data_IF_743640757447
#
_entry.id   IF_743640757447
#
_cell.length_a   1.000
_cell.length_b   1.000
_cell.length_c   1.000
_cell.angle_alpha   90.00
_cell.angle_beta   90.00
_cell.angle_gamma   90.00
#
_symmetry.space_group_name_H-M   'P 1'
#
loop_
_entity.id
_entity.type
_entity.pdbx_description
1 polymer ?
#
# COMPACT_ATOMS: atom_id res chain seq x y z
N UNK A 1 -12.15 -17.89 20.11
CA UNK A 1 -13.38 -17.70 19.47
C UNK A 1 -11.78 -17.39 17.90
N UNK A 2 -11.13 -16.54 17.76
CA UNK A 2 -10.52 -16.45 16.44
C UNK A 2 -9.73 -17.56 16.18
N UNK A 3 -8.82 -17.59 16.79
CA UNK A 3 -7.99 -19.15 17.17
C UNK A 3 -8.45 -20.32 16.71
N UNK A 4 -9.39 -20.24 16.74
CA UNK A 4 -9.98 -21.68 16.62
C UNK A 4 -10.77 -21.47 15.39
N UNK A 5 -11.56 -20.40 14.45
CA UNK A 5 -11.87 -20.26 12.98
C UNK A 5 -10.44 -19.93 12.30
N UNK A 6 -9.36 -19.59 12.65
CA UNK A 6 -7.74 -19.48 11.87
C UNK A 6 -7.51 -21.09 12.00
N UNK A 7 -7.71 -21.87 12.94
CA UNK A 7 -7.58 -23.36 12.67
C UNK A 7 -8.48 -24.14 12.41
N UNK A 8 -9.62 -23.76 12.24
CA UNK A 8 -10.52 -24.80 11.39
C UNK A 8 -10.47 -23.94 9.60
N UNK A 9 -9.95 -22.58 9.33
CA UNK A 9 -9.57 -22.53 8.59
C UNK A 9 -8.48 -23.08 7.76
N UNK A 10 -7.33 -23.26 8.32
CA UNK A 10 -5.77 -23.35 8.10
C UNK A 10 -5.70 -22.60 7.49
N UNK A 11 -5.23 -21.21 8.36
CA UNK A 11 -4.98 -19.92 7.80
C UNK A 11 -5.81 -18.54 8.21
N UNK A 12 -5.09 -17.65 7.91
CA UNK A 12 -5.66 -16.09 8.41
C UNK A 12 -7.39 -15.97 7.98
N UNK A 13 -8.24 -15.64 8.96
CA UNK A 13 -9.41 -15.42 8.77
C UNK A 13 -10.14 -13.98 8.91
N UNK A 14 -10.54 -13.21 7.97
CA UNK A 14 -11.32 -11.77 7.89
C UNK A 14 -12.53 -11.88 9.05
N UNK A 15 -13.02 -11.66 9.89
CA UNK A 15 -13.88 -11.88 10.63
C UNK A 15 -14.62 -10.20 10.69
N UNK A 16 -15.57 -9.82 10.57
CA UNK A 16 -16.67 -9.10 10.93
C UNK A 16 -17.72 -10.00 12.11
N UNK A 17 -18.14 -9.23 12.79
CA UNK A 17 -18.98 -9.23 14.47
C UNK A 17 -19.49 -8.35 14.80
N UNK A 18 -21.03 -7.95 15.29
CA UNK A 18 -21.24 -7.29 15.96
C UNK A 18 -21.94 -7.69 17.72
N UNK A 19 -21.01 -6.75 18.72
CA UNK A 19 -21.51 -7.31 19.80
C UNK A 19 -22.97 -6.10 20.53
N UNK A 20 -23.51 -6.99 20.84
CA UNK A 20 -25.08 -6.31 21.43
C UNK A 20 -24.99 -6.59 23.00
N UNK A 21 -24.75 -5.45 24.01
CA UNK A 21 -25.13 -5.38 24.92
C UNK A 21 -25.96 -5.37 25.96
N UNK A 22 -26.38 -5.86 26.83
CA UNK A 22 -27.53 -6.21 27.36
C UNK A 22 -27.90 -5.34 29.08
N UNK A 23 -28.59 -4.63 29.30
CA UNK A 23 -28.63 -4.16 30.70
C UNK A 23 -28.01 -4.41 31.87
N UNK A 24 -28.65 -5.60 31.80
CA UNK A 24 -27.97 -6.85 32.87
C UNK A 24 -26.04 -6.98 32.96
N UNK A 25 -25.55 -6.01 32.12
CA UNK A 25 -23.61 -6.56 31.75
C UNK A 25 -23.92 -7.70 30.90
N UNK A 26 -24.68 -8.55 30.60
CA UNK A 26 -24.44 -9.65 29.79
C UNK A 26 -23.78 -8.98 27.92
N UNK A 27 -23.33 -9.57 27.13
CA UNK A 27 -23.09 -9.63 25.78
C UNK A 27 -23.07 -10.68 24.87
N UNK A 28 -23.69 -10.28 23.63
CA UNK A 28 -23.88 -11.08 22.85
C UNK A 28 -23.09 -10.79 21.26
N UNK A 29 -22.19 -11.71 21.07
CA UNK A 29 -21.20 -11.47 20.29
C UNK A 29 -21.62 -12.20 18.92
N UNK A 30 -22.45 -11.79 17.73
CA UNK A 30 -22.85 -12.14 16.28
C UNK A 30 -21.63 -12.18 15.62
N UNK A 31 -21.28 -13.72 14.90
CA UNK A 31 -20.53 -13.77 13.92
C UNK A 31 -20.94 -13.05 12.42
N UNK A 32 -21.03 -11.83 11.86
CA UNK A 32 -21.90 -11.83 10.88
C UNK A 32 -20.75 -12.38 9.33
N UNK A 33 -19.94 -12.18 9.45
CA UNK A 33 -19.06 -12.98 8.76
C UNK A 33 -17.40 -13.60 8.70
N UNK A 34 -17.46 -14.75 7.99
CA UNK A 34 -16.11 -15.44 8.64
C UNK A 34 -15.22 -16.31 7.22
N UNK A 35 -14.69 -15.75 6.50
CA UNK A 35 -14.19 -15.62 5.34
C UNK A 35 -12.65 -16.22 5.09
N UNK A 36 -11.95 -17.27 4.90
CA UNK A 36 -10.49 -17.38 4.84
C UNK A 36 -9.93 -16.30 3.86
N UNK A 37 -8.60 -15.45 4.25
CA UNK A 37 -7.87 -14.76 3.81
C UNK A 37 -7.14 -15.50 2.42
N UNK A 38 -7.71 -16.87 1.96
CA UNK A 38 -6.90 -17.71 0.98
C UNK A 38 -6.95 -16.57 0.16
N UNK A 39 -5.64 -16.40 -0.62
CA UNK A 39 -5.28 -15.81 -1.69
C UNK A 39 -4.99 -17.37 -2.16
N UNK A 40 -5.88 -17.24 -3.29
CA UNK A 40 -5.97 -18.38 -4.71
C UNK A 40 -4.41 -18.10 -5.16
N UNK A 41 -3.61 -18.86 -5.16
CA UNK A 41 -2.41 -19.66 -5.86
C UNK A 41 -1.41 -19.82 -4.55
N UNK A 42 -1.66 -20.54 -3.91
CA UNK A 42 -0.18 -21.14 -2.97
C UNK A 42 0.99 -21.48 -3.65
N UNK A 43 1.59 -21.10 -5.00
CA UNK A 43 2.47 -21.05 -5.99
C UNK A 43 3.17 -19.94 -5.07
N UNK A 44 3.86 -20.73 -4.11
CA UNK A 44 5.68 -19.73 -3.48
C UNK A 44 6.39 -19.94 -4.47
N UNK A 45 6.35 -18.69 -5.35
CA UNK A 45 7.97 -18.87 -5.82
C UNK A 45 8.89 -18.62 -4.93
N UNK A 46 10.19 -19.52 -5.12
CA UNK A 46 11.58 -19.22 -3.94
C UNK A 46 11.45 -18.28 -4.26
N UNK A 47 11.38 -16.99 -3.03
CA UNK A 47 11.88 -15.91 -3.17
C UNK A 47 13.39 -15.78 -3.32
N UNK A 48 14.00 -14.88 -4.15
CA UNK A 48 15.58 -14.64 -3.78
C UNK A 48 15.55 -14.43 -2.14
N UNK A 49 17.22 -14.96 -1.82
CA UNK A 49 17.55 -14.46 -0.41
C UNK A 49 17.72 -12.85 -0.67
N UNK A 50 16.94 -12.11 0.35
CA UNK A 50 17.40 -10.95 0.28
C UNK A 50 18.60 -10.15 0.28
N UNK A 51 19.03 -9.66 -0.90
CA UNK A 51 20.73 -9.20 -0.97
C UNK A 51 20.09 -7.42 -1.33
N UNK A 52 20.41 -6.94 0.08
CA UNK A 52 19.88 -5.55 -0.24
C UNK A 52 21.03 -4.55 0.55
N UNK A 53 21.81 -4.12 0.09
CA UNK A 53 23.17 -3.48 1.11
C UNK A 53 21.98 -1.72 1.68
N UNK A 54 22.17 -1.74 3.05
CA UNK A 54 21.12 -0.97 3.67
C UNK A 54 21.08 0.20 3.14
N UNK A 55 22.49 1.30 2.27
CA UNK A 55 22.77 2.05 1.64
C UNK A 55 21.61 1.99 0.25
N UNK A 56 21.37 0.97 0.16
CA UNK A 56 20.09 0.97 -1.28
C UNK A 56 18.84 0.62 -0.93
N UNK A 57 18.18 0.07 0.46
CA UNK A 57 17.12 -0.06 0.91
C UNK A 57 16.26 1.18 1.22
N UNK A 58 15.03 1.22 0.77
CA UNK A 58 13.84 2.84 0.71
C UNK A 58 13.24 2.57 1.43
N UNK A 59 12.74 1.23 1.98
CA UNK A 59 11.72 0.75 3.41
C UNK A 59 12.09 -0.68 3.17
N UNK A 60 12.09 -1.09 4.49
CA UNK A 60 11.83 -2.47 5.44
C UNK A 60 10.99 -2.90 6.20
N UNK A 61 10.17 -3.35 5.96
CA UNK A 61 9.16 -3.43 7.19
C UNK A 61 8.59 -4.59 7.52
N UNK A 62 7.75 -5.25 8.93
CA UNK A 62 7.01 -6.39 9.08
C UNK A 62 5.69 -5.91 9.15
N UNK A 63 4.54 -6.25 8.27
CA UNK A 63 3.29 -6.23 8.58
C UNK A 63 2.36 -5.11 8.33
N UNK A 64 1.18 -5.50 8.17
CA UNK A 64 0.63 -6.44 7.69
C UNK A 64 0.92 -6.31 6.46
N UNK A 65 0.98 -7.54 5.72
CA UNK A 65 1.08 -7.93 4.11
C UNK A 65 0.54 -8.63 3.95
N UNK A 66 -0.44 -8.50 2.41
CA UNK A 66 -1.91 -8.76 2.25
C UNK A 66 -1.42 -9.30 0.94
N UNK A 67 -1.79 -10.45 0.16
CA UNK A 67 -1.59 -10.61 -1.65
C UNK A 67 -0.77 -11.86 -1.89
N UNK A 68 -0.04 -12.15 -2.67
CA UNK A 68 0.60 -12.76 -3.00
C UNK A 68 2.57 -12.69 -2.81
N UNK A 69 3.07 -13.50 -1.92
CA UNK A 69 4.35 -13.34 -2.44
C UNK A 69 5.20 -13.42 -3.32
N UNK A 70 6.36 -12.16 -3.89
CA UNK A 70 6.48 -11.66 -5.21
C UNK A 70 7.55 -11.12 -4.96
N UNK A 71 8.74 -11.29 -6.07
CA UNK A 71 9.54 -10.46 -6.27
C UNK A 71 9.44 -9.56 -7.43
N UNK A 72 9.53 -8.48 -7.63
CA UNK A 72 8.72 -7.81 -8.93
C UNK A 72 9.79 -6.14 -9.23
N UNK A 73 10.21 -6.38 -10.01
CA UNK A 73 10.62 -4.97 -10.68
C UNK A 73 9.33 -3.85 -10.73
N UNK A 74 9.99 -2.83 -9.75
CA UNK A 74 8.93 -1.38 -9.69
C UNK A 74 8.84 -0.25 -11.02
N UNK A 75 8.53 -0.16 -12.39
CA UNK A 75 8.80 0.34 -12.88
C UNK A 75 8.87 2.05 -12.57
N UNK A 76 7.50 2.28 -11.84
CA UNK A 76 7.13 3.62 -11.28
C UNK A 76 6.73 3.23 -10.10
N UNK A 77 7.37 3.88 -9.47
CA UNK A 77 6.57 4.29 -7.80
C UNK A 77 6.08 5.86 -7.81
N UNK A 78 4.80 5.75 -7.04
CA UNK A 78 4.39 7.34 -7.03
C UNK A 78 4.51 7.23 -5.54
N UNK A 79 4.74 8.32 -5.31
CA UNK A 79 4.79 8.43 -3.34
C UNK A 79 3.97 9.79 -3.35
N UNK A 80 3.01 10.12 -2.49
CA UNK A 80 2.67 11.06 -1.79
C UNK A 80 3.06 11.27 -0.34
N UNK A 81 3.74 12.72 -0.55
CA UNK A 81 4.56 13.30 0.68
C UNK A 81 3.21 13.35 1.90
N UNK A 82 3.20 12.48 3.21
CA UNK A 82 2.07 12.90 4.08
C UNK A 82 1.92 14.64 4.49
N UNK A 83 3.19 15.27 5.06
CA UNK A 83 3.29 16.21 5.47
C UNK A 83 2.18 17.42 4.55
N UNK A 84 2.71 16.65 2.67
CA UNK A 84 2.37 17.98 1.60
C UNK A 84 0.81 17.85 1.57
N UNK A 85 0.67 16.46 1.35
CA UNK A 85 -0.64 16.07 1.32
C UNK A 85 -1.67 16.54 2.59
N UNK A 86 -1.24 16.62 3.66
CA UNK A 86 -2.46 17.50 4.87
C UNK A 86 -2.19 18.48 5.28
N UNK A 87 -1.26 18.90 4.19
CA UNK A 87 -1.42 21.20 4.33
C UNK A 87 -2.53 21.19 3.06
N UNK A 88 -2.43 20.55 2.23
CA UNK A 88 -3.65 20.65 1.28
C UNK A 88 -5.14 21.31 1.40
N UNK A 89 -6.20 22.02 0.74
CA UNK A 89 -7.27 22.25 0.85
C UNK A 89 -7.60 20.93 0.17
N UNK A 90 -9.08 20.91 1.05
CA UNK A 90 -9.67 19.62 0.28
C UNK A 90 -10.28 19.30 -1.13
N UNK A 91 -10.48 20.66 -1.55
CA UNK A 91 -10.41 20.26 -3.42
C UNK A 91 -9.24 20.27 -4.13
N UNK A 92 -7.95 20.48 -3.19
CA UNK A 92 -6.49 20.36 -3.63
C UNK A 92 -6.29 18.82 -3.85
N UNK A 93 -6.86 18.26 -2.34
CA UNK A 93 -6.97 16.36 -2.21
C UNK A 93 -7.85 15.70 -2.86
N UNK A 94 -8.78 16.27 -3.51
CA UNK A 94 -9.42 15.46 -4.90
C UNK A 94 -8.76 16.01 -5.69
N UNK A 95 -8.16 16.50 -5.82
CA UNK A 95 -7.62 16.60 -7.69
C UNK A 95 -6.26 16.00 -7.23
N UNK A 96 -5.56 15.60 -6.03
CA UNK A 96 -4.47 14.66 -6.34
C UNK A 96 -4.75 13.25 -6.54
N UNK A 97 -6.25 13.15 -6.11
CA UNK A 97 -6.57 11.88 -6.28
C UNK A 97 -7.43 11.40 -7.90
N UNK A 98 -7.87 12.56 -8.44
CA UNK A 98 -7.75 12.11 -9.82
C UNK A 98 -6.35 12.23 -10.65
N UNK A 99 -5.77 12.51 -10.12
CA UNK A 99 -4.30 12.91 -10.86
C UNK A 99 -3.70 11.17 -10.48
N UNK A 100 -3.65 10.36 -9.62
CA UNK A 100 -3.15 9.79 -8.91
C UNK A 100 -4.46 8.43 -9.96
N UNK A 101 -5.40 8.47 -10.37
CA UNK A 101 -6.39 7.71 -11.02
C UNK A 101 -5.58 8.10 -12.69
N UNK A 102 -5.51 9.17 -13.36
CA UNK A 102 -5.17 9.75 -14.76
C UNK A 102 -3.18 8.62 -14.66
N UNK A 103 -2.60 8.79 -13.93
CA UNK A 103 -1.21 8.48 -13.91
C UNK A 103 -0.96 6.54 -13.79
N UNK A 104 -2.54 6.30 -12.95
CA UNK A 104 -2.60 4.88 -12.92
C UNK A 104 -2.76 4.31 -14.21
N UNK A 105 -4.00 4.71 -15.35
CA UNK A 105 -4.23 4.27 -16.53
C UNK A 105 -3.42 4.96 -17.87
N UNK A 106 -2.10 5.91 -17.54
CA UNK A 106 -1.15 6.10 -18.25
C UNK A 106 0.01 5.00 -18.57
N UNK A 107 0.31 4.58 -16.73
CA UNK A 107 1.51 4.00 -16.54
C UNK A 107 0.98 2.41 -16.24
N UNK A 108 -0.36 1.94 -16.76
CA UNK A 108 -0.78 0.21 -17.18
C UNK A 108 -0.59 -0.16 -18.86
N UNK A 109 0.15 0.62 -19.79
CA UNK A 109 0.00 0.07 -21.10
C UNK A 109 0.84 -1.05 -20.70
N UNK A 110 1.11 -1.79 -21.97
CA UNK A 110 1.40 -3.08 -22.24
C UNK A 110 3.39 -2.74 -22.38
N UNK A 111 3.44 -1.78 -23.28
CA UNK A 111 4.69 -1.04 -23.27
C UNK A 111 5.39 -1.20 -21.81
N UNK A 112 4.89 -0.62 -20.77
CA UNK A 112 5.93 -0.75 -19.43
C UNK A 112 5.74 -2.15 -19.06
N UNK A 113 7.75 -2.10 -18.93
CA UNK A 113 7.86 -3.61 -18.51
C UNK A 113 7.74 -3.13 -17.22
N UNK A 114 7.84 -3.95 -15.64
CA UNK A 114 7.36 -3.36 -14.15
C UNK A 114 5.89 -3.33 -13.80
N UNK A 115 5.75 -3.27 -11.88
CA UNK A 115 4.96 -2.63 -11.72
C UNK A 115 4.60 -1.49 -11.17
N UNK A 116 3.39 -0.57 -11.08
CA UNK A 116 3.08 0.57 -10.29
C UNK A 116 2.96 0.53 -9.11
N UNK A 117 3.48 0.89 -8.40
CA UNK A 117 3.96 1.00 -6.65
C UNK A 117 3.23 2.54 -5.96
N UNK A 118 2.13 2.26 -5.80
CA UNK A 118 1.32 3.64 -4.72
C UNK A 118 1.56 3.57 -3.03
N UNK A 119 2.40 4.81 -3.09
CA UNK A 119 2.90 4.48 -1.71
C UNK A 119 2.59 6.25 -1.20
N UNK A 120 1.28 6.33 -0.08
CA UNK A 120 0.74 7.49 0.42
C UNK A 120 0.10 7.34 1.92
N UNK A 121 0.04 8.62 2.50
CA UNK A 121 -0.37 8.17 3.78
C UNK A 121 -2.07 8.05 4.26
N UNK A 122 -2.16 7.17 4.95
CA UNK A 122 -3.57 6.80 5.74
C UNK A 122 -4.06 5.67 4.65
N UNK A 123 -5.74 5.75 4.65
CA UNK A 123 -6.26 4.41 3.88
C UNK A 123 -6.34 5.19 2.42
N UNK A 124 -6.06 4.39 1.67
CA UNK A 124 -6.82 4.36 0.35
C UNK A 124 -7.76 3.96 0.10
N UNK A 125 -8.89 4.89 -0.50
CA UNK A 125 -9.90 4.53 -0.68
C UNK A 125 -10.99 5.24 0.04
N UNK A 126 -10.51 6.51 0.89
CA UNK A 126 -11.25 6.96 2.37
C UNK A 126 -12.09 8.26 1.50
N UNK A 127 -13.63 7.85 1.97
CA UNK A 127 -14.37 8.93 1.65
C UNK A 127 -14.22 10.46 2.27
N UNK A 128 -12.98 10.78 2.70
CA UNK A 128 -13.12 11.66 4.24
C UNK A 128 -11.47 11.51 3.70
N UNK A 129 -11.56 12.38 3.08
CA UNK A 129 -9.81 12.93 2.90
C UNK A 129 -8.88 13.13 4.03
N UNK A 130 -9.30 13.66 5.39
CA UNK A 130 -8.54 13.62 6.49
C UNK A 130 -8.08 12.26 6.91
N UNK A 131 -8.64 11.17 6.88
CA UNK A 131 -8.35 10.01 7.12
C UNK A 131 -7.50 9.25 6.03
N UNK A 132 -7.06 9.89 5.00
CA UNK A 132 -6.20 8.87 3.55
C UNK A 132 -6.71 10.10 2.50
N UNK A 133 -6.76 9.10 1.27
CA UNK A 133 -6.75 9.06 -0.10
C UNK A 133 -8.19 9.19 -0.41
N UNK A 134 -8.93 9.85 -0.97
CA UNK A 134 -10.05 9.75 -1.43
C UNK A 134 -10.12 9.76 -3.03
N UNK A 135 -9.43 8.36 -3.34
CA UNK A 135 -9.13 7.44 -4.77
C UNK A 135 -10.71 6.25 -4.29
N UNK A 136 -11.41 6.24 -6.00
CA UNK A 136 -12.06 4.88 -5.61
C UNK A 136 -11.31 3.75 -5.97
N UNK A 137 -11.97 2.77 -6.23
CA UNK A 137 -10.33 1.45 -6.91
C UNK A 137 -10.46 1.50 -7.76
N UNK A 138 -11.48 2.10 -8.85
CA UNK A 138 -11.43 2.39 -10.55
C UNK A 138 -9.94 3.04 -10.60
N UNK A 139 -9.62 3.90 -9.51
CA UNK A 139 -8.31 4.89 -9.80
C UNK A 139 -6.85 4.35 -9.63
N UNK A 140 -7.23 2.66 -8.69
CA UNK A 140 -5.42 2.12 -8.34
C UNK A 140 -5.68 0.85 -9.37
N UNK A 141 -6.80 0.54 -9.94
CA UNK A 141 -6.38 -0.95 -10.41
C UNK A 141 -5.48 -1.51 -10.96
N UNK A 142 -4.73 -0.51 -11.79
CA UNK A 142 -3.94 -0.99 -12.20
C UNK A 142 -2.41 -1.23 -11.37
N UNK A 143 -2.49 -0.69 -10.29
CA UNK A 143 -1.12 -0.60 -9.24
C UNK A 143 -0.88 -2.28 -9.09
N UNK A 144 0.03 -2.53 -8.81
CA UNK A 144 0.86 -3.64 -8.43
C UNK A 144 1.10 -3.93 -7.37
N UNK A 145 0.94 -2.64 -6.18
CA UNK A 145 1.58 -2.92 -5.41
C UNK A 145 0.85 -1.69 -4.15
N UNK A 146 -0.08 -1.43 -3.25
CA UNK A 146 -0.50 0.22 -2.70
C UNK A 146 0.68 0.07 -1.60
N UNK A 147 1.05 0.99 -1.14
CA UNK A 147 1.40 0.76 0.48
C UNK A 147 0.81 2.03 1.25
N UNK A 148 0.22 1.83 2.07
CA UNK A 148 -0.40 2.68 3.19
C UNK A 148 0.74 3.40 4.57
N UNK A 149 1.03 4.25 4.06
CA UNK A 149 1.70 4.91 5.85
C UNK A 149 1.16 4.98 6.49
N UNK A 150 1.42 4.48 7.67
CA UNK A 150 0.17 4.36 9.27
C UNK A 150 1.02 5.88 9.74
N UNK A 151 0.82 6.80 9.43
CA UNK A 151 1.20 7.90 10.32
C UNK A 151 0.70 9.20 9.58
N UNK A 152 -1.09 9.21 10.00
CA UNK A 152 -1.94 10.57 10.11
C UNK A 152 -1.67 11.04 11.09
N UNK A 153 -0.99 12.08 11.82
CA UNK A 153 -1.13 12.09 13.33
C UNK A 153 -0.58 11.54 14.61
N UNK A 154 0.17 12.02 15.72
CA UNK A 154 0.61 10.99 17.07
C UNK A 154 -0.75 10.50 17.78
N UNK A 155 -2.34 11.51 17.38
CA UNK A 155 -3.51 11.55 17.85
C UNK A 155 -4.54 10.68 17.17
N UNK A 156 -3.99 9.83 15.96
CA UNK A 156 -4.84 9.41 15.14
C UNK A 156 -4.35 7.60 14.32
N UNK A 157 -4.84 6.77 14.68
CA UNK A 157 -4.64 5.29 15.31
C UNK A 157 -5.40 5.31 13.49
N UNK A 158 -5.03 4.99 12.51
CA UNK A 158 -6.17 5.28 11.78
C UNK A 158 -6.19 3.15 11.36
N UNK A 159 -7.26 2.74 11.59
CA UNK A 159 -7.49 0.91 10.78
C UNK A 159 -7.42 0.78 9.50
N UNK A 160 -6.34 -0.13 9.20
CA UNK A 160 -5.83 -0.54 8.27
C UNK A 160 -6.87 -0.68 7.39
N UNK A 161 -7.10 -0.44 5.78
CA UNK A 161 -8.21 -0.39 4.60
C UNK A 161 -8.29 -1.92 4.32
N UNK A 162 -9.02 -2.45 5.82
CA UNK A 162 -10.06 -3.60 5.59
C UNK A 162 -11.29 -3.70 5.59
N UNK A 163 -11.82 -2.26 4.45
CA UNK A 163 -13.31 -3.13 4.25
C UNK A 163 -13.35 -3.82 3.63
N UNK A 164 -14.43 -4.86 4.12
CA UNK A 164 -14.75 -5.97 2.85
C UNK A 164 -14.69 -6.06 1.39
N UNK A 165 -15.12 -4.73 0.90
CA UNK A 165 -15.39 -4.72 -0.60
C UNK A 165 -13.92 -4.37 -1.27
N UNK A 166 -12.99 -3.06 -0.83
CA UNK A 166 -11.72 -3.02 -1.00
C UNK A 166 -10.65 -4.17 -0.36
N UNK A 167 -11.08 -4.99 -0.09
CA UNK A 167 -10.15 -6.58 0.43
C UNK A 167 -10.42 -7.28 -0.73
N UNK A 168 -11.58 -7.72 -1.04
CA UNK A 168 -12.07 -8.09 -2.46
C UNK A 168 -11.23 -7.84 -3.61
N UNK A 169 -11.68 -6.89 -3.75
CA UNK A 169 -10.92 -6.22 -5.31
C UNK A 169 -9.71 -6.30 -5.49
N UNK A 170 -8.66 -5.80 -3.68
CA UNK A 170 -7.03 -6.39 -3.82
C UNK A 170 -6.71 -7.90 -4.04
N UNK A 171 -7.58 -8.64 -3.58
CA UNK A 171 -6.95 -9.81 -4.07
C UNK A 171 -7.90 -10.33 -5.48
N UNK A 172 -9.09 -10.13 -5.87
CA UNK A 172 -9.41 -10.32 -7.02
C UNK A 172 -8.21 -10.02 -8.34
N UNK A 173 -7.48 -8.32 -8.31
CA UNK A 173 -6.85 -7.94 -9.18
C UNK A 173 -5.65 -8.71 -8.83
N UNK A 174 -4.93 -9.78 -7.91
CA UNK A 174 -4.21 -10.06 -7.41
C UNK A 174 -2.58 -8.65 -7.10
N UNK A 175 -3.69 -7.53 -6.44
CA UNK A 175 -3.04 -6.15 -5.87
C UNK A 175 -1.82 -6.34 -4.37
N UNK A 176 -0.41 -6.47 -4.66
CA UNK A 176 -0.02 -6.50 -3.11
C UNK A 176 -0.53 -5.59 -2.26
N UNK A 177 -0.66 -5.34 -1.06
CA UNK A 177 -0.67 -4.43 -0.31
C UNK A 177 -0.01 -4.89 1.27
N UNK A 178 0.72 -3.12 1.71
CA UNK A 178 1.64 -3.03 2.83
C UNK A 178 1.34 -2.35 3.24
N UNK A 179 1.40 -2.50 5.01
CA UNK A 179 0.87 -1.51 5.65
C UNK A 179 2.63 -0.64 6.29
N UNK A 180 3.11 0.45 5.85
CA UNK A 180 4.19 0.86 6.66
C UNK A 180 3.62 1.64 7.53
N UNK A 181 4.22 1.14 9.19
CA UNK A 181 4.24 1.41 10.18
C UNK A 181 5.54 2.29 10.76
N UNK A 182 5.58 3.55 11.04
CA UNK A 182 6.89 4.33 11.24
C UNK A 182 7.42 4.14 12.38
N UNK A 183 6.62 3.87 13.72
CA UNK A 183 7.48 3.45 14.90
C UNK A 183 7.60 2.29 14.90
N UNK A 184 7.47 1.11 14.51
CA UNK A 184 8.28 -0.22 14.56
C UNK A 184 10.21 -0.34 14.41
N UNK A 185 10.17 -0.68 15.49
CA UNK A 185 11.36 -1.03 15.77
C UNK A 185 12.29 -1.86 14.77
N UNK A 186 11.76 -2.53 14.07
CA UNK A 186 12.42 -3.26 13.13
C UNK A 186 12.09 -2.60 11.59
N UNK A 187 11.28 -1.49 11.50
CA UNK A 187 10.99 -1.19 10.20
C UNK A 187 11.83 0.24 9.78
N UNK A 188 13.01 0.07 8.71
CA UNK A 188 13.09 1.53 8.30
C UNK A 188 12.78 1.89 6.96
N UNK A 189 12.48 3.25 7.16
CA UNK A 189 11.96 4.10 6.16
C UNK A 189 12.49 5.32 5.62
N UNK A 190 13.36 5.30 5.01
CA UNK A 190 14.36 6.30 4.82
C UNK A 190 13.24 7.68 3.02
N UNK A 191 12.83 7.87 3.51
CA UNK A 191 11.87 9.07 3.32
C UNK A 191 12.40 9.76 1.94
N UNK A 192 14.05 10.32 2.42
CA UNK A 192 14.85 11.46 1.90
C UNK A 192 15.31 10.81 0.55
N UNK A 193 15.21 9.15 0.37
CA UNK A 193 15.49 8.76 -0.94
C UNK A 193 14.47 8.68 -1.96
N UNK A 194 13.02 9.05 -1.76
CA UNK A 194 12.28 8.82 -2.55
C UNK A 194 12.21 10.85 -2.40
N UNK A 195 11.83 11.68 -1.48
CA UNK A 195 11.66 12.96 -1.49
C UNK A 195 13.25 13.81 -2.00
N UNK A 196 14.44 12.65 -2.33
CA UNK A 196 15.90 13.52 -3.22
C UNK A 196 15.36 12.68 -4.58
N UNK A 197 14.70 11.78 -5.31
CA UNK A 197 14.78 11.31 -6.35
C UNK A 197 14.16 12.18 -7.19
N UNK A 198 14.45 12.07 -8.74
CA UNK A 198 14.14 12.79 -9.72
C UNK A 198 12.96 12.85 -9.95
N UNK A 199 11.53 13.81 -9.94
CA UNK A 199 10.31 13.77 -10.54
C UNK A 199 9.79 14.05 -11.68
N UNK A 200 9.58 12.90 -11.84
CA UNK A 200 8.52 12.57 -13.36
C UNK A 200 7.50 13.42 -13.61
N UNK A 201 6.58 13.86 -12.32
CA UNK A 201 5.44 14.14 -12.91
C UNK A 201 4.84 15.11 -13.88
N UNK A 202 5.67 16.81 -13.64
CA UNK A 202 5.79 17.64 -14.49
C UNK A 202 5.89 17.52 -15.59
N UNK A 203 7.18 15.90 -15.88
CA UNK A 203 7.18 15.61 -17.60
C UNK A 203 6.25 14.85 -18.27
N UNK A 204 5.45 14.04 -17.27
CA UNK A 204 4.38 13.04 -17.81
C UNK A 204 2.85 13.87 -17.89
N UNK A 205 2.77 14.64 -16.98
CA UNK A 205 1.62 15.44 -16.75
C UNK A 205 2.11 17.14 -16.62
N UNK A 206 2.31 17.97 -17.48
CA UNK A 206 2.56 19.20 -17.13
C UNK A 206 1.38 19.81 -16.25
N UNK A 207 0.49 19.85 -16.29
CA UNK A 207 -1.24 19.75 -15.80
C UNK A 207 -1.05 19.86 -14.41
N UNK A 208 -0.45 18.79 -14.05
CA UNK A 208 0.19 18.54 -12.66
C UNK A 208 1.30 18.95 -11.91
N UNK A 209 1.79 19.92 -12.01
CA UNK A 209 3.07 20.17 -12.20
C UNK A 209 3.21 21.29 -10.48
N UNK A 210 1.86 21.95 -10.76
CA UNK A 210 1.62 22.52 -9.22
C UNK A 210 1.79 21.69 -8.14
N UNK A 211 1.30 20.14 -8.21
CA UNK A 211 1.50 19.00 -7.42
C UNK A 211 2.92 18.34 -7.06
N UNK A 212 4.03 19.04 -7.82
CA UNK A 212 5.07 18.05 -7.33
C UNK A 212 5.91 17.80 -5.86
N UNK A 213 5.61 19.06 -5.37
CA UNK A 213 5.64 18.99 -3.73
C UNK A 213 5.20 17.76 -3.13
N UNK A 214 3.82 17.33 -3.40
CA UNK A 214 3.04 17.06 -2.90
C UNK A 214 3.33 15.51 -3.45
N UNK A 215 3.17 14.84 -4.73
CA UNK A 215 3.27 13.99 -5.79
C UNK A 215 4.36 14.08 -6.28
N UNK A 216 5.05 12.53 -6.04
CA UNK A 216 6.44 12.25 -6.51
C UNK A 216 6.29 10.87 -7.56
N UNK A 217 6.33 11.24 -8.77
CA UNK A 217 6.45 10.00 -9.34
C UNK A 217 7.95 9.80 -10.14
N UNK A 218 8.25 8.39 -9.61
CA UNK A 218 9.77 7.96 -9.37
C UNK A 218 9.68 7.03 -10.53
N UNK A 219 10.64 7.41 -11.08
CA UNK A 219 11.01 6.17 -12.28
C UNK A 219 12.29 4.99 -11.42
N UNK A 220 11.86 3.84 -12.01
CA UNK A 220 12.45 2.60 -11.48
C UNK A 220 13.58 2.63 -11.98
N UNK A 221 13.74 2.06 -12.92
CA UNK A 221 15.23 1.96 -14.15
C UNK A 221 15.51 3.25 -14.52
N UNK A 222 16.01 4.63 -13.14
CA UNK A 222 16.99 5.52 -13.75
C UNK A 222 18.28 4.94 -14.31
N UNK A 223 19.06 5.85 -15.53
CA UNK A 223 19.98 5.63 -15.64
C UNK A 223 21.26 5.82 -15.00
N UNK A 224 21.41 6.46 -13.87
CA UNK A 224 22.05 6.52 -12.61
C UNK A 224 22.05 5.81 -11.41
N UNK A 225 20.42 4.94 -11.54
CA UNK A 225 20.51 4.75 -9.92
C UNK A 225 19.66 3.29 -9.80
N UNK A 226 20.05 2.49 -10.98
CA UNK A 226 19.96 1.26 -10.70
C UNK A 226 17.84 1.11 -10.88
N UNK A 227 18.13 -0.24 -11.28
CA UNK A 227 16.42 -0.25 -10.85
C UNK A 227 15.76 -0.66 -9.67
N UNK A 228 14.20 -0.17 -9.01
CA UNK A 228 13.91 -0.75 -7.94
C UNK A 228 13.33 -1.94 -8.08
N UNK A 229 13.12 -2.99 -6.79
CA UNK A 229 13.04 -4.06 -6.47
C UNK A 229 11.71 -4.06 -5.32
N UNK A 230 11.14 -4.77 -5.45
CA UNK A 230 10.24 -5.24 -4.52
C UNK A 230 10.30 -6.78 -4.11
N UNK A 231 10.59 -7.01 -3.17
CA UNK A 231 10.62 -8.35 -2.31
C UNK A 231 9.64 -8.40 -1.28
N UNK A 232 8.31 -9.08 -1.39
CA UNK A 232 7.31 -9.59 -0.31
C UNK A 232 7.28 -10.44 0.06
N UNK A 233 7.74 -10.99 1.05
CA UNK A 233 7.12 -12.42 1.81
C UNK A 233 5.75 -12.43 2.20
N UNK A 234 4.70 -12.59 2.00
CA UNK A 234 3.26 -12.57 2.59
C UNK A 234 3.20 -13.30 4.24
N UNK A 235 4.10 -14.53 4.11
CA UNK A 235 4.05 -15.76 4.64
C UNK A 235 5.01 -15.52 6.19
N UNK A 236 6.30 -14.65 5.88
CA UNK A 236 6.99 -14.06 6.71
C UNK A 236 6.28 -12.27 7.02
N UNK A 237 5.21 -11.97 6.71
CA UNK A 237 4.83 -11.22 6.78
C UNK A 237 6.04 -9.91 6.59
N UNK A 238 7.24 -10.23 5.69
CA UNK A 238 8.64 -9.18 5.56
C UNK A 238 8.66 -8.61 4.30
N UNK A 239 8.76 -7.16 3.84
CA UNK A 239 8.76 -6.69 3.03
C UNK A 239 10.16 -5.68 2.84
N UNK A 240 10.82 -5.79 1.46
CA UNK A 240 11.79 -5.01 1.83
C UNK A 240 11.85 -4.31 -0.24
N UNK A 241 11.73 -2.87 -0.16
CA UNK A 241 12.14 -2.11 -1.37
C UNK A 241 13.38 -1.67 -1.18
N UNK A 242 13.92 -1.67 -2.72
CA UNK A 242 15.57 -1.53 -2.70
C UNK A 242 16.13 -0.74 -4.26
N UNK A 243 16.92 -0.34 -4.34
CA UNK A 243 17.67 -0.23 -5.38
C UNK A 243 18.63 -1.46 -5.57
N UNK A 244 19.18 -1.61 -7.12
CA UNK A 244 20.01 -3.05 -7.49
C UNK A 244 20.66 -2.14 -8.88
N UNK A 245 21.76 -2.16 -9.13
CA UNK A 245 22.52 -1.42 -10.40
C UNK A 245 22.19 -2.67 -11.32
#
# INVERSE_FOLDING_TARGET
MLRLLEEAYEGPVDVELAVNFREDGSYRIHLLQCRPMQVKGMDHPELPPLLAPEDTVIFRCHGPVIGRSRFIEIAFLLYVVPEKYSALSEREQYAVARIIGELNRRLSGPEVSGGLMLVGPGRWGSAMPSLGLPVSFADINHAAVICEILAIREDLVTEVSLGTHFFNDLVELDMLYISLKQDDRDAVFYRSRLEQAPNLLAALMPEAARYEDCLRLIQGAENASGKLWLRADTQGQDVCLYREE
#
